data_IF_815486964899
#
_entry.id   IF_815486964899
#
_cell.length_a   1.000
_cell.length_b   1.000
_cell.length_c   1.000
_cell.angle_alpha   90.00
_cell.angle_beta   90.00
_cell.angle_gamma   90.00
#
_symmetry.space_group_name_H-M   'P 1'
#
loop_
_entity.id
_entity.type
_entity.pdbx_description
1 polymer ?
#
# COMPACT_ATOMS: atom_id res chain seq x y z
N UNK A 1 26.06 -29.66 60.77
CA UNK A 1 24.53 -28.98 60.07
C UNK A 1 24.34 -28.22 58.48
N UNK A 2 24.42 -29.01 57.67
CA UNK A 2 24.92 -28.62 55.84
C UNK A 2 23.15 -27.71 55.47
N UNK A 3 23.40 -26.60 55.26
CA UNK A 3 22.20 -25.97 55.06
C UNK A 3 21.91 -25.79 53.28
N UNK A 4 21.86 -26.41 52.83
CA UNK A 4 21.04 -26.37 51.51
C UNK A 4 20.32 -24.43 50.90
N UNK A 5 20.97 -24.02 49.97
CA UNK A 5 20.72 -22.68 49.72
C UNK A 5 19.89 -23.51 48.59
N UNK A 6 18.35 -22.86 48.00
CA UNK A 6 17.56 -23.23 47.19
C UNK A 6 17.83 -21.99 46.51
N UNK A 7 18.61 -21.92 45.32
CA UNK A 7 18.36 -20.58 44.77
C UNK A 7 16.62 -20.80 43.73
N UNK A 8 15.87 -20.44 44.01
CA UNK A 8 14.50 -19.90 42.94
C UNK A 8 15.01 -19.41 42.05
N UNK A 9 14.91 -20.15 40.67
CA UNK A 9 15.17 -19.07 39.76
C UNK A 9 14.06 -18.72 38.80
N UNK A 10 13.30 -17.48 39.33
CA UNK A 10 12.22 -16.72 38.55
C UNK A 10 12.50 -16.35 37.02
N UNK A 11 12.11 -17.56 36.46
CA UNK A 11 11.95 -17.19 34.71
C UNK A 11 10.88 -16.37 34.43
N UNK A 12 11.63 -14.95 34.01
CA UNK A 12 10.96 -14.32 33.45
C UNK A 12 10.51 -14.45 32.22
N UNK A 13 9.23 -15.20 31.57
CA UNK A 13 8.22 -15.25 30.64
C UNK A 13 8.24 -14.19 29.85
N UNK A 14 9.05 -13.63 29.40
CA UNK A 14 8.67 -12.17 28.24
C UNK A 14 7.57 -12.63 26.86
N UNK A 15 6.58 -12.98 27.12
CA UNK A 15 5.44 -12.93 26.15
C UNK A 15 5.99 -11.86 25.01
N UNK A 16 6.46 -12.12 24.14
CA UNK A 16 6.84 -11.12 23.04
C UNK A 16 5.73 -11.87 22.08
N UNK A 17 4.43 -10.89 22.47
CA UNK A 17 3.71 -10.80 22.07
C UNK A 17 3.72 -10.29 20.16
N UNK A 18 3.92 -11.44 19.23
CA UNK A 18 4.05 -10.60 17.79
C UNK A 18 3.04 -9.66 17.53
N UNK A 19 3.00 -8.56 17.08
CA UNK A 19 1.86 -7.24 17.21
C UNK A 19 1.14 -7.76 16.39
N UNK A 20 0.18 -8.32 15.77
CA UNK A 20 -0.27 -8.28 14.49
C UNK A 20 -0.87 -6.98 13.80
N UNK A 21 -0.01 -6.83 12.93
CA UNK A 21 -0.23 -5.42 11.79
C UNK A 21 -1.06 -5.50 10.52
N UNK A 22 -2.45 -4.82 11.17
CA UNK A 22 -3.26 -4.66 9.88
C UNK A 22 -3.17 -3.93 9.11
N UNK A 23 -3.27 -4.64 7.45
CA UNK A 23 -2.99 -4.09 6.33
C UNK A 23 -3.80 -2.79 5.70
N UNK A 24 -4.39 -2.31 6.51
CA UNK A 24 -5.04 -1.08 6.49
C UNK A 24 -5.57 -0.62 7.92
N UNK A 25 -6.34 0.64 7.42
CA UNK A 25 -7.06 1.01 8.68
C UNK A 25 -8.66 0.71 9.06
N UNK A 26 -9.23 0.58 9.84
CA UNK A 26 -10.85 0.30 10.06
C UNK A 26 -11.25 1.31 9.49
N UNK A 27 -12.70 0.75 8.54
CA UNK A 27 -13.25 1.53 8.21
C UNK A 27 -13.56 3.01 8.96
N UNK A 28 -13.71 3.99 8.87
CA UNK A 28 -14.37 5.58 9.32
C UNK A 28 -13.39 5.66 10.26
N UNK A 29 -12.15 5.14 10.78
CA UNK A 29 -10.80 6.01 11.23
C UNK A 29 -10.03 6.47 10.58
N UNK A 30 -9.36 7.31 11.27
CA UNK A 30 -8.56 8.16 10.50
C UNK A 30 -6.53 7.76 11.54
N UNK A 31 -6.13 8.10 10.27
CA UNK A 31 -4.35 7.78 10.66
C UNK A 31 -4.22 8.91 11.53
N UNK A 32 -4.67 10.49 11.11
CA UNK A 32 -4.09 11.15 11.72
C UNK A 32 -5.51 12.26 12.29
N UNK A 33 -5.09 12.97 13.31
CA UNK A 33 -6.04 13.46 13.94
C UNK A 33 -6.20 14.67 13.20
N UNK A 34 -7.44 14.72 12.68
CA UNK A 34 -8.00 16.11 11.28
C UNK A 34 -8.03 15.26 10.02
N UNK A 35 -7.37 14.42 10.33
CA UNK A 35 -7.53 13.27 8.96
C UNK A 35 -6.32 13.75 7.87
N UNK A 36 -6.45 13.35 6.38
CA UNK A 36 -5.30 13.69 5.29
C UNK A 36 -5.39 15.43 5.28
N UNK A 37 -6.22 16.40 5.47
CA UNK A 37 -6.40 17.70 5.16
C UNK A 37 -5.61 18.62 6.37
N UNK A 38 -5.24 18.18 7.69
CA UNK A 38 -4.52 18.18 8.39
C UNK A 38 -3.39 17.61 8.73
N UNK A 39 -3.44 16.64 7.72
CA UNK A 39 -2.13 15.94 7.65
C UNK A 39 -0.76 16.88 6.56
N UNK A 40 -1.41 17.16 5.39
CA UNK A 40 -1.02 17.97 4.44
C UNK A 40 -1.02 19.65 4.99
N UNK A 41 -1.94 20.11 5.72
CA UNK A 41 -1.23 21.48 6.79
C UNK A 41 -0.03 21.28 7.39
N UNK A 42 -0.09 20.08 8.49
CA UNK A 42 0.68 20.29 9.15
C UNK A 42 2.30 20.11 8.48
N UNK A 43 2.58 18.77 7.40
CA UNK A 43 3.54 18.42 6.65
C UNK A 43 4.14 19.99 5.81
N UNK A 44 3.19 21.02 4.97
CA UNK A 44 3.78 22.05 4.57
C UNK A 44 4.08 23.10 6.06
N UNK A 45 3.78 23.30 6.90
CA UNK A 45 3.92 23.98 8.22
C UNK A 45 5.32 23.55 8.28
N UNK A 46 5.64 21.88 8.84
CA UNK A 46 7.15 21.82 8.64
C UNK A 46 8.03 22.23 7.59
N UNK A 47 7.91 22.22 6.83
CA UNK A 47 8.58 22.42 5.53
C UNK A 47 9.17 24.01 5.64
N UNK A 48 8.38 24.80 5.62
CA UNK A 48 8.32 26.43 6.36
C UNK A 48 9.53 26.54 7.73
N UNK A 49 8.39 25.49 8.91
CA UNK A 49 9.61 26.06 10.08
C UNK A 49 10.53 25.62 9.64
N UNK A 50 11.31 24.31 9.24
CA UNK A 50 12.44 23.92 9.33
C UNK A 50 13.49 24.12 8.00
N UNK A 51 12.65 25.83 7.40
CA UNK A 51 13.71 25.87 6.13
C UNK A 51 13.67 24.94 5.52
N UNK A 52 13.30 23.81 5.03
CA UNK A 52 13.53 23.02 4.00
C UNK A 52 13.57 23.02 2.39
N UNK A 53 14.29 22.42 1.88
CA UNK A 53 14.55 22.80 0.70
C UNK A 53 13.67 21.66 -0.22
N UNK A 54 12.71 22.64 -1.81
CA UNK A 54 12.01 22.09 -2.63
C UNK A 54 12.99 20.64 -3.69
N UNK A 55 12.69 19.56 -4.02
CA UNK A 55 13.30 18.85 -4.75
C UNK A 55 13.51 19.80 -5.99
N UNK A 56 14.46 19.29 -6.67
CA UNK A 56 14.44 19.74 -7.76
C UNK A 56 13.84 18.80 -9.40
N UNK A 57 13.61 18.04 -9.15
CA UNK A 57 12.51 17.54 -10.04
C UNK A 57 11.53 17.53 -9.17
N UNK A 58 10.43 18.19 -10.30
CA UNK A 58 9.22 18.50 -10.08
C UNK A 58 7.83 17.65 -10.51
N UNK A 59 8.43 16.53 -11.02
CA UNK A 59 7.39 15.04 -10.94
C UNK A 59 7.47 14.29 -10.19
N UNK A 60 8.12 14.26 -9.10
CA UNK A 60 7.63 13.50 -7.54
C UNK A 60 6.33 13.37 -7.15
N UNK A 61 5.96 11.94 -7.24
CA UNK A 61 4.98 11.52 -6.72
C UNK A 61 5.56 10.34 -5.71
N UNK A 62 5.68 10.31 -4.59
CA UNK A 62 5.75 9.10 -3.64
C UNK A 62 4.25 8.51 -3.04
N UNK A 63 4.12 7.42 -3.27
CA UNK A 63 3.26 6.74 -2.28
C UNK A 63 4.09 6.53 -0.87
N UNK A 64 4.10 7.07 -0.04
CA UNK A 64 4.50 7.05 1.57
C UNK A 64 3.75 6.15 2.46
N UNK A 65 4.12 4.92 2.57
CA UNK A 65 3.57 3.92 3.39
C UNK A 65 4.02 3.77 4.76
N UNK A 66 3.44 3.83 5.55
CA UNK A 66 3.91 3.66 6.93
C UNK A 66 3.16 2.79 7.83
N UNK A 67 3.61 2.02 8.89
CA UNK A 67 3.31 1.93 9.66
C UNK A 67 2.83 2.49 11.02
N UNK A 68 1.53 3.00 11.61
CA UNK A 68 1.62 3.57 12.83
C UNK A 68 0.79 2.64 13.72
N UNK A 69 2.07 2.78 14.93
CA UNK A 69 1.97 2.20 16.17
C UNK A 69 0.93 2.23 17.45
N UNK A 70 0.51 1.69 18.21
CA UNK A 70 -0.19 2.16 19.32
C UNK A 70 0.47 3.08 20.18
N UNK A 71 1.69 2.91 20.35
CA UNK A 71 2.30 4.05 21.06
C UNK A 71 2.60 5.65 20.20
N UNK A 72 2.05 5.54 19.19
CA UNK A 72 1.73 6.73 18.29
C UNK A 72 3.20 6.72 17.33
N UNK A 73 4.35 6.07 17.57
CA UNK A 73 5.07 5.79 16.99
C UNK A 73 5.33 5.30 14.99
N UNK A 74 6.08 6.14 14.81
CA UNK A 74 5.49 5.44 12.69
C UNK A 74 7.18 4.60 12.61
N UNK A 75 6.81 3.89 11.32
CA UNK A 75 7.71 3.22 10.84
C UNK A 75 7.29 2.80 9.26
N UNK A 76 8.35 3.32 8.55
CA UNK A 76 8.10 3.68 7.07
C UNK A 76 7.93 1.86 6.67
N UNK A 77 7.24 1.41 5.77
CA UNK A 77 7.22 0.54 4.74
C UNK A 77 8.48 0.86 3.53
N UNK A 78 9.52 0.05 3.27
CA UNK A 78 9.98 0.08 2.76
C UNK A 78 9.49 -0.64 0.87
N UNK A 79 9.37 0.48 0.19
CA UNK A 79 8.82 -0.08 -1.29
C UNK A 79 10.11 -1.39 -1.55
N UNK A 80 9.48 -2.40 -2.23
CA UNK A 80 10.18 -3.59 -2.74
C UNK A 80 10.74 -3.00 -4.25
N UNK A 81 10.06 -1.97 -4.47
CA UNK A 81 10.95 -1.25 -6.04
C UNK A 81 11.48 -0.25 -5.56
N UNK A 82 12.30 -0.55 -6.23
CA UNK A 82 13.93 0.09 -6.27
C UNK A 82 13.87 1.31 -7.03
N UNK A 83 13.48 0.95 -8.57
CA UNK A 83 13.10 1.90 -9.40
C UNK A 83 12.25 3.06 -8.92
N UNK A 84 10.84 3.02 -8.73
CA UNK A 84 10.71 4.12 -8.07
C UNK A 84 10.60 5.03 -6.75
N UNK A 85 11.33 4.17 -5.81
CA UNK A 85 12.43 4.90 -4.81
C UNK A 85 13.22 6.11 -5.91
N UNK A 86 14.12 5.53 -6.34
CA UNK A 86 15.05 6.13 -6.98
C UNK A 86 14.36 7.04 -7.44
N UNK A 87 13.56 7.08 -8.45
CA UNK A 87 13.05 8.05 -9.07
C UNK A 87 12.37 9.06 -8.64
N UNK A 88 11.59 9.17 -7.27
CA UNK A 88 11.13 9.53 -6.09
C UNK A 88 12.18 9.83 -4.88
N UNK A 89 13.33 9.64 -4.82
CA UNK A 89 14.32 9.81 -3.87
C UNK A 89 14.32 11.07 -2.68
N UNK A 90 13.83 12.32 -3.69
CA UNK A 90 13.69 13.18 -2.65
C UNK A 90 12.47 13.73 -2.35
N UNK A 91 11.66 13.46 -2.71
CA UNK A 91 10.58 12.86 -1.99
C UNK A 91 10.44 12.36 -0.68
N UNK A 92 10.85 11.05 -1.14
CA UNK A 92 11.27 10.18 0.37
C UNK A 92 12.52 10.58 1.10
N UNK A 93 13.34 11.20 1.03
CA UNK A 93 14.17 11.30 1.87
C UNK A 93 13.80 12.82 2.69
N UNK A 94 12.62 13.76 2.07
CA UNK A 94 11.96 14.86 2.33
C UNK A 94 11.32 14.23 3.32
N UNK A 95 10.13 13.41 3.27
CA UNK A 95 8.86 13.07 4.00
C UNK A 95 9.79 12.33 5.33
N UNK A 96 10.92 11.79 5.17
CA UNK A 96 11.60 11.07 6.67
C UNK A 96 11.87 12.02 7.23
N UNK A 97 12.45 13.24 6.78
CA UNK A 97 12.20 14.41 7.49
C UNK A 97 11.72 15.49 8.56
N UNK A 98 10.47 15.36 7.32
CA UNK A 98 9.26 16.21 7.95
C UNK A 98 8.51 15.50 9.13
N UNK A 99 8.02 13.96 9.02
CA UNK A 99 8.23 12.96 9.77
C UNK A 99 7.96 12.52 11.12
N UNK A 100 9.80 13.56 11.16
CA UNK A 100 10.38 13.33 12.47
C UNK A 100 9.60 14.58 13.57
N UNK A 101 8.82 15.61 12.80
CA UNK A 101 7.87 16.61 13.80
C UNK A 101 6.38 16.32 13.34
N UNK A 102 6.15 15.29 12.62
CA UNK A 102 4.56 14.98 12.66
C UNK A 102 4.17 14.51 13.83
N UNK A 103 3.12 14.56 14.93
CA UNK A 103 2.78 14.39 15.98
C UNK A 103 1.30 13.79 15.58
N UNK A 104 0.62 14.05 14.91
CA UNK A 104 -1.25 13.86 15.01
C UNK A 104 -1.52 12.63 14.71
N UNK A 105 -0.21 11.36 14.50
CA UNK A 105 -0.46 10.04 14.46
C UNK A 105 -1.45 9.06 15.63
N UNK A 106 -2.66 8.89 15.07
CA UNK A 106 -3.44 8.27 15.39
C UNK A 106 -3.78 7.01 15.50
N UNK A 107 -3.82 5.92 16.35
CA UNK A 107 -3.52 4.44 16.17
C UNK A 107 -4.77 3.77 15.86
N UNK A 108 -4.84 2.58 15.21
CA UNK A 108 -6.38 2.32 14.57
C UNK A 108 -6.69 1.29 15.96
N UNK A 109 -8.26 1.29 16.17
CA UNK A 109 -8.73 0.82 16.99
C UNK A 109 -9.58 -0.24 16.95
N UNK A 110 -9.44 -1.26 17.34
CA UNK A 110 -9.62 -3.00 17.00
C UNK A 110 -10.56 -3.90 18.52
N UNK A 111 -11.51 -3.97 18.21
CA UNK A 111 -12.22 -4.58 19.25
C UNK A 111 -11.90 -3.48 20.68
N UNK A 112 -11.98 -2.23 20.90
CA UNK A 112 -11.35 -1.50 21.86
C UNK A 112 -10.00 -1.41 21.72
N UNK A 113 -9.14 -2.17 21.48
CA UNK A 113 -7.77 -1.78 21.80
C UNK A 113 -7.01 -1.41 20.72
N UNK A 114 -6.01 -0.46 20.92
CA UNK A 114 -5.05 0.41 20.35
C UNK A 114 -4.35 -1.10 19.07
N UNK A 115 -4.14 -0.96 18.07
CA UNK A 115 -3.58 -1.43 17.45
C UNK A 115 -2.32 -0.85 16.27
N UNK A 116 -1.36 -1.86 15.78
CA UNK A 116 -0.32 -1.17 14.66
C UNK A 116 -1.15 -1.66 13.30
N UNK A 117 -1.33 -0.55 12.46
CA UNK A 117 -2.07 -0.61 10.92
C UNK A 117 -1.34 -0.18 10.14
N UNK A 118 -1.17 0.11 8.93
CA UNK A 118 -0.55 0.65 7.69
C UNK A 118 -1.52 1.59 7.08
N UNK A 119 -0.80 2.62 6.77
CA UNK A 119 -1.57 3.71 5.92
C UNK A 119 -0.45 4.39 4.99
N UNK A 120 -1.10 5.28 3.75
CA UNK A 120 -0.50 5.49 3.12
C UNK A 120 -0.65 6.97 2.79
N UNK A 121 0.29 8.41 2.20
CA UNK A 121 -0.21 8.95 1.91
C UNK A 121 0.72 9.58 0.90
N UNK A 122 0.22 10.58 -0.49
CA UNK A 122 0.80 10.90 -1.45
C UNK A 122 1.18 11.97 -1.41
N UNK A 123 2.51 12.42 -1.78
CA UNK A 123 3.69 13.05 -1.43
C UNK A 123 4.51 13.47 -2.82
N UNK A 124 3.69 15.19 -3.18
CA UNK A 124 4.06 15.91 -4.21
C UNK A 124 4.58 16.42 -3.96
N UNK A 125 5.82 16.71 -3.55
CA UNK A 125 6.68 17.87 -3.50
C UNK A 125 6.34 19.59 -3.22
N UNK A 126 6.74 18.98 -4.92
CA UNK A 126 6.49 20.77 -5.70
C UNK A 126 4.87 21.55 -5.45
N UNK A 127 3.75 20.79 -5.07
CA UNK A 127 2.78 21.62 -4.38
C UNK A 127 2.83 21.91 -3.09
N UNK A 128 3.67 20.54 -2.00
CA UNK A 128 3.29 21.10 -0.90
C UNK A 128 4.51 22.07 -0.09
N UNK A 129 5.21 22.70 -1.31
CA UNK A 129 5.81 23.86 -1.01
C UNK A 129 5.42 25.12 -1.27
N UNK A 130 3.77 24.96 -2.43
CA UNK A 130 3.74 26.07 -2.46
C UNK A 130 2.49 26.44 -1.43
N UNK A 131 1.50 27.32 -1.45
CA UNK A 131 -0.09 27.62 -0.86
C UNK A 131 -0.90 26.73 -0.90
N UNK A 132 -1.35 25.81 -0.21
CA UNK A 132 -2.03 25.24 -0.35
C UNK A 132 -3.67 25.00 -0.13
N UNK A 133 -4.41 24.71 -1.38
CA UNK A 133 -5.79 25.06 -1.21
C UNK A 133 -6.39 24.61 -0.18
N UNK A 134 -7.31 25.12 0.28
CA UNK A 134 -8.17 24.65 1.12
C UNK A 134 -9.17 23.38 0.99
N UNK A 135 -8.62 22.35 1.72
CA UNK A 135 -9.30 20.57 1.24
C UNK A 135 -8.31 20.43 0.56
N UNK A 136 -6.64 20.66 0.37
CA UNK A 136 -6.11 19.76 -0.11
C UNK A 136 -5.77 18.09 0.17
N UNK A 137 -6.02 17.46 -0.56
CA UNK A 137 -5.47 15.82 -1.14
C UNK A 137 -5.74 15.27 -2.00
N UNK A 138 -4.51 14.78 -2.66
CA UNK A 138 -3.82 14.85 -3.36
C UNK A 138 -5.05 13.67 -4.32
N UNK A 139 -5.48 12.74 -3.23
CA UNK A 139 -6.28 11.23 -4.04
C UNK A 139 -7.66 11.88 -4.24
N UNK A 140 -8.30 13.15 -3.79
CA UNK A 140 -9.57 13.94 -4.80
C UNK A 140 -9.72 13.61 -6.06
N UNK A 141 -7.85 13.89 -6.83
CA UNK A 141 -8.00 14.16 -8.45
C UNK A 141 -7.13 13.10 -8.92
N UNK A 142 -7.09 12.00 -8.43
CA UNK A 142 -6.34 10.62 -8.42
C UNK A 142 -7.20 10.18 -9.38
N UNK A 143 -6.42 9.79 -10.95
CA UNK A 143 -7.06 9.12 -11.82
C UNK A 143 -6.65 7.58 -11.77
N UNK A 144 -7.19 6.88 -11.86
CA UNK A 144 -7.10 5.23 -11.70
C UNK A 144 -6.44 5.22 -13.12
N UNK A 145 -5.18 3.80 -12.89
CA UNK A 145 -5.49 3.06 -14.31
C UNK A 145 -6.54 2.53 -15.12
N UNK A 146 -5.98 2.50 -16.29
CA UNK A 146 -7.62 2.24 -16.95
C UNK A 146 -6.77 1.21 -18.35
N UNK A 147 -8.08 0.12 -18.96
CA UNK A 147 -7.17 -0.80 -19.69
C UNK A 147 -8.09 -0.56 -20.90
N UNK A 148 -7.46 -0.70 -22.57
CA UNK A 148 -8.24 -0.42 -23.55
C UNK A 148 -9.11 -1.28 -23.69
N UNK A 149 -10.53 -0.36 -23.92
CA UNK A 149 -11.81 -1.16 -24.14
C UNK A 149 -12.55 -1.02 -22.68
N UNK A 150 -11.83 -0.77 -21.37
CA UNK A 150 -12.21 -0.45 -20.01
C UNK A 150 -12.22 -2.06 -19.16
N UNK A 151 -12.25 -1.98 -18.26
CA UNK A 151 -11.95 -2.84 -17.11
C UNK A 151 -12.70 -4.77 -17.57
N UNK A 152 -13.71 -4.93 -17.88
CA UNK A 152 -14.57 -5.75 -18.47
C UNK A 152 -14.01 -6.45 -19.74
N UNK A 153 -13.51 -5.75 -20.53
CA UNK A 153 -12.73 -5.84 -21.54
C UNK A 153 -11.83 -6.76 -21.24
N UNK A 154 -10.94 -5.97 -20.04
CA UNK A 154 -9.33 -7.05 -19.77
C UNK A 154 -10.08 -8.06 -18.94
N UNK A 155 -11.37 -8.20 -18.47
CA UNK A 155 -11.86 -9.47 -17.72
C UNK A 155 -11.77 -10.73 -18.61
N UNK A 156 -12.68 -10.36 -19.76
CA UNK A 156 -12.87 -11.09 -21.01
C UNK A 156 -11.45 -11.79 -21.46
N UNK A 157 -10.39 -11.18 -21.72
CA UNK A 157 -9.18 -11.53 -22.16
C UNK A 157 -8.37 -12.36 -21.15
N UNK A 158 -8.73 -12.45 -19.62
CA UNK A 158 -8.04 -12.88 -18.73
C UNK A 158 -8.71 -14.46 -18.63
N UNK A 159 -10.27 -14.27 -18.48
CA UNK A 159 -11.06 -15.84 -18.66
C UNK A 159 -10.69 -16.63 -20.01
N UNK A 160 -9.87 -15.82 -21.34
CA UNK A 160 -9.64 -16.63 -22.46
C UNK A 160 -8.58 -17.14 -22.53
N UNK A 161 -7.57 -15.97 -21.56
CA UNK A 161 -5.98 -17.22 -21.41
C UNK A 161 -6.07 -18.07 -20.63
N UNK A 162 -6.90 -18.40 -19.44
CA UNK A 162 -6.90 -19.68 -18.55
C UNK A 162 -7.34 -20.66 -18.72
N UNK A 163 -6.59 -21.77 -19.39
CA UNK A 163 -6.84 -23.05 -19.44
C UNK A 163 -7.35 -24.12 -18.34
N UNK A 164 -8.89 -23.96 -18.47
CA UNK A 164 -9.07 -24.98 -17.49
C UNK A 164 -9.85 -26.28 -17.42
N UNK A 165 -8.89 -26.83 -18.51
CA UNK A 165 -9.35 -28.17 -19.60
C UNK A 165 -8.70 -29.30 -18.59
N UNK A 166 -7.40 -28.54 -17.79
CA UNK A 166 -6.47 -29.52 -16.62
C UNK A 166 -7.06 -29.60 -15.21
N UNK A 167 -8.04 -28.76 -15.22
CA UNK A 167 -9.28 -28.84 -13.56
C UNK A 167 -10.16 -28.94 -13.88
N UNK A 168 -10.82 -29.91 -12.49
CA UNK A 168 -12.05 -30.41 -12.27
C UNK A 168 -12.56 -29.62 -10.90
N UNK A 169 -13.65 -28.99 -11.20
CA UNK A 169 -14.17 -28.29 -9.84
C UNK A 169 -15.62 -28.46 -10.13
N UNK A 170 -16.21 -28.06 -8.80
CA UNK A 170 -17.88 -28.06 -9.47
C UNK A 170 -18.40 -26.85 -8.26
N UNK A 171 -19.56 -26.52 -8.81
CA UNK A 171 -20.21 -25.29 -8.71
C UNK A 171 -18.97 -23.86 -9.09
N UNK A 172 -19.45 -22.83 -8.12
CA UNK A 172 -18.46 -21.10 -8.33
C UNK A 172 -17.18 -21.51 -7.18
N UNK A 173 -16.47 -21.69 -7.89
CA UNK A 173 -14.52 -20.85 -7.45
C UNK A 173 -14.58 -19.43 -8.19
N UNK A 174 -14.31 -19.02 -6.91
CA UNK A 174 -13.62 -17.35 -6.97
C UNK A 174 -12.37 -17.42 -6.24
N UNK A 175 -11.34 -16.23 -6.76
CA UNK A 175 -10.49 -16.19 -6.71
C UNK A 175 -9.88 -14.57 -7.13
N UNK A 176 -9.05 -14.10 -6.35
CA UNK A 176 -8.58 -12.13 -6.29
C UNK A 176 -7.33 -12.29 -6.89
N UNK A 177 -7.07 -11.53 -7.91
CA UNK A 177 -5.57 -11.52 -8.75
C UNK A 177 -5.56 -10.04 -8.45
N UNK A 178 -4.15 -9.97 -7.76
CA UNK A 178 -3.69 -8.38 -7.91
C UNK A 178 -2.39 -8.29 -9.03
N UNK A 179 -2.34 -6.94 -9.22
CA UNK A 179 -1.20 -7.02 -9.98
C UNK A 179 -1.05 -5.44 -10.24
N UNK A 180 0.42 -4.16 -10.67
CA UNK A 180 0.40 -3.39 -10.37
C UNK A 180 0.79 -3.00 -12.64
N UNK A 181 -0.16 -1.74 -12.81
CA UNK A 181 0.09 -0.88 -13.90
C UNK A 181 1.22 0.12 -13.53
N UNK A 182 2.54 -0.34 -14.00
CA UNK A 182 3.32 0.75 -14.06
C UNK A 182 3.14 1.77 -14.74
N UNK A 183 4.18 2.91 -14.71
CA UNK A 183 4.07 4.33 -15.37
C UNK A 183 4.12 4.59 -16.37
N UNK A 184 4.67 3.37 -17.10
CA UNK A 184 4.57 2.83 -18.20
C UNK A 184 3.39 2.12 -19.44
N UNK A 185 2.78 2.04 -18.40
CA UNK A 185 1.36 1.04 -18.80
C UNK A 185 1.71 -0.10 -18.54
N UNK A 186 2.70 -0.72 -18.30
CA UNK A 186 3.06 -2.60 -18.05
C UNK A 186 2.24 -2.52 -17.47
N UNK A 187 1.57 -4.26 -17.18
CA UNK A 187 1.66 -4.72 -15.94
C UNK A 187 2.77 -5.93 -15.19
N UNK A 188 2.79 -5.78 -14.28
CA UNK A 188 3.85 -6.31 -12.98
C UNK A 188 3.25 -6.68 -11.78
N UNK A 189 4.23 -7.55 -11.52
CA UNK A 189 4.14 -7.94 -10.19
C UNK A 189 2.28 -8.99 -9.84
N UNK A 190 1.80 -9.55 -10.61
CA UNK A 190 0.65 -10.34 -10.45
C UNK A 190 0.71 -11.77 -9.85
N UNK A 191 0.19 -11.24 -8.87
CA UNK A 191 0.18 -12.69 -7.73
C UNK A 191 -1.84 -12.75 -7.37
N UNK A 192 -1.93 -14.00 -7.22
CA UNK A 192 -3.18 -14.12 -6.40
C UNK A 192 -3.01 -13.45 -4.92
N UNK A 193 -3.99 -12.87 -4.57
CA UNK A 193 -4.31 -12.40 -2.87
C UNK A 193 -4.29 -13.45 -2.14
N UNK A 194 -4.90 -14.33 -2.34
CA UNK A 194 -4.99 -15.78 -1.76
C UNK A 194 -4.64 -16.87 -2.24
N UNK A 195 -4.13 -17.89 -2.03
CA UNK A 195 -3.43 -19.18 -2.53
C UNK A 195 -4.66 -20.00 -2.81
N UNK A 196 -5.10 -20.77 -3.82
CA UNK A 196 -6.21 -21.60 -4.00
C UNK A 196 -5.91 -23.32 -3.35
N UNK A 197 -4.86 -23.35 -2.56
CA UNK A 197 -4.26 -24.46 -2.21
C UNK A 197 -3.55 -25.33 -3.23
N UNK A 198 -4.08 -25.10 -5.19
CA UNK A 198 -3.65 -25.69 -6.07
C UNK A 198 -2.33 -24.93 -6.35
N UNK A 199 -1.07 -25.40 -6.16
CA UNK A 199 0.15 -24.26 -7.00
C UNK A 199 -0.06 -24.56 -8.36
N UNK A 200 -0.48 -25.85 -9.07
CA UNK A 200 -0.28 -26.12 -10.38
C UNK A 200 -1.23 -24.90 -11.33
N UNK A 201 -2.36 -24.68 -10.08
CA UNK A 201 -3.45 -23.69 -10.90
C UNK A 201 -3.16 -22.37 -10.75
N UNK A 202 -2.49 -22.16 -9.64
CA UNK A 202 -1.89 -20.89 -9.10
C UNK A 202 -1.48 -20.28 -10.18
N UNK A 203 -0.18 -21.38 -10.37
CA UNK A 203 0.91 -20.70 -11.44
C UNK A 203 0.73 -20.51 -12.93
N UNK A 204 -0.07 -21.30 -13.10
CA UNK A 204 -1.01 -21.02 -14.75
C UNK A 204 -2.21 -20.04 -14.72
N UNK A 205 -2.80 -19.37 -13.86
CA UNK A 205 -3.28 -18.07 -13.56
C UNK A 205 -2.57 -17.29 -13.59
N UNK A 206 -1.40 -17.19 -12.70
CA UNK A 206 -0.51 -16.22 -12.56
C UNK A 206 0.35 -16.01 -13.84
N UNK A 207 0.82 -16.88 -15.05
CA UNK A 207 1.02 -17.14 -15.82
C UNK A 207 0.32 -16.43 -16.97
N UNK A 208 -1.05 -16.72 -17.15
CA UNK A 208 -1.87 -16.64 -18.41
C UNK A 208 -2.10 -15.09 -17.86
N UNK A 209 -2.18 -14.52 -16.50
CA UNK A 209 -2.25 -13.17 -16.91
C UNK A 209 -1.41 -12.36 -17.14
N UNK A 210 -0.23 -12.92 -16.57
CA UNK A 210 1.24 -12.05 -16.58
C UNK A 210 1.41 -11.78 -19.02
N UNK A 211 1.11 -12.91 -19.24
CA UNK A 211 1.33 -13.01 -20.89
C UNK A 211 0.30 -12.01 -21.60
N UNK A 212 -0.88 -11.59 -21.01
CA UNK A 212 -1.58 -10.24 -21.26
C UNK A 212 -0.79 -9.33 -22.62
N UNK A 213 -1.11 -9.03 -23.01
CA UNK A 213 0.14 -7.63 -24.12
C UNK A 213 -1.21 -6.11 -23.18
N UNK A 214 -0.55 -5.81 -22.87
CA UNK A 214 0.15 -4.63 -22.04
C UNK A 214 -1.01 -3.34 -22.88
N UNK A 215 -2.19 -2.75 -21.69
CA UNK A 215 -3.06 -1.73 -23.10
C UNK A 215 -3.67 -1.09 -21.81
N UNK A 216 -2.76 -0.39 -20.61
CA UNK A 216 -3.35 0.42 -19.54
C UNK A 216 -2.73 1.46 -19.96
N UNK A 217 -3.53 2.24 -19.61
CA UNK A 217 -3.18 3.78 -19.63
C UNK A 217 -2.74 4.00 -17.99
N UNK A 218 -1.75 4.37 -17.28
CA UNK A 218 -1.19 4.12 -16.23
C UNK A 218 -2.35 5.30 -15.21
N UNK A 219 -2.38 5.09 -14.04
CA UNK A 219 -2.53 5.91 -13.01
C UNK A 219 -2.01 6.73 -13.06
N UNK A 220 -2.62 8.42 -12.81
CA UNK A 220 -2.01 9.67 -12.71
C UNK A 220 -2.80 10.80 -11.27
N UNK A 221 -1.60 10.99 -10.60
CA UNK A 221 -2.44 11.94 -9.74
C UNK A 221 -1.55 13.64 -10.05
N UNK A 222 -2.22 14.45 -10.22
CA UNK A 222 -2.17 16.15 -10.88
C UNK A 222 -1.47 15.99 -12.44
N UNK A 223 -1.32 14.91 -13.29
CA UNK A 223 -0.62 15.05 -14.05
C UNK A 223 0.88 14.25 -13.88
N UNK A 224 1.00 13.55 -12.81
CA UNK A 224 2.02 12.83 -12.62
C UNK A 224 1.61 11.56 -13.10
N UNK A 225 2.43 10.60 -13.88
CA UNK A 225 1.96 9.13 -13.89
C UNK A 225 2.68 8.42 -12.80
N UNK A 226 1.64 7.13 -11.99
CA UNK A 226 2.20 6.62 -11.01
C UNK A 226 1.68 5.33 -11.07
N UNK A 227 2.46 4.66 -10.75
CA UNK A 227 1.94 2.82 -10.14
C UNK A 227 0.69 3.11 -9.29
N UNK A 228 -0.01 1.75 -10.15
CA UNK A 228 -1.36 1.96 -10.02
C UNK A 228 -1.54 -0.05 -9.64
N UNK A 229 -2.03 -0.52 -8.03
CA UNK A 229 -2.18 -1.67 -7.64
C UNK A 229 -3.58 -1.85 -7.72
N UNK A 230 -3.93 -2.57 -8.96
CA UNK A 230 -5.87 -3.52 -9.22
C UNK A 230 -5.58 -4.76 -8.05
N UNK A 231 -6.69 -4.80 -7.98
CA UNK A 231 -7.73 -6.50 -7.07
C UNK A 231 -8.61 -6.15 -8.64
N UNK A 232 -8.70 -7.72 -8.86
CA UNK A 232 -9.60 -8.01 -10.07
C UNK A 232 -10.02 -9.08 -9.31
N UNK A 233 -11.49 -9.43 -8.61
CA UNK A 233 -12.44 -10.77 -8.78
C UNK A 233 -12.33 -11.36 -9.12
N UNK A 234 -12.62 -12.51 -9.92
CA UNK A 234 -12.30 -13.48 -10.82
C UNK A 234 -13.37 -14.60 -10.30
N UNK A 235 -14.68 -14.84 -11.13
CA UNK A 235 -15.32 -16.34 -10.87
C UNK A 235 -15.64 -16.89 -11.62
N UNK A 236 -15.24 -18.13 -11.24
CA UNK A 236 -15.20 -19.32 -12.56
C UNK A 236 -16.34 -19.84 -11.74
N UNK A 237 -17.37 -20.65 -13.09
CA UNK A 237 -18.39 -21.75 -12.93
C UNK A 237 -18.17 -22.77 -13.91
N UNK A 238 -18.04 -24.12 -13.31
CA UNK A 238 -18.50 -25.35 -13.97
C UNK A 238 -19.62 -25.92 -13.64
N UNK A 239 -20.43 -26.23 -14.29
CA UNK A 239 -21.42 -27.06 -14.42
C UNK A 239 -21.23 -28.71 -14.39
#
# INVERSE_FOLDING_TARGET
MRHYLIFILFILYSNSFAQDIYEQYPAGQTDYIGGNIQFYKDYHQVLIDKKLQPCENKKEALSFRIVVYPDKKIKYIKSEDSESLEKNKCAFELTKEVAKYLTGWNPAIVDGNKVAAVTSFWIIPDELFQQLPDGYDPVNDMEMATYEGGINNFRKKVFQSIDLSRFTFTGTFRLEVTFIVETDGKMSDVQLAQSTGLKAFDDMVIKSISQIRNKWTPGNIHGIPVRYRFRLPLAFKMD
#
